data_IF_268524714927
#
_entry.id   IF_268524714927
#
_cell.length_a   1.000
_cell.length_b   1.000
_cell.length_c   1.000
_cell.angle_alpha   90.00
_cell.angle_beta   90.00
_cell.angle_gamma   90.00
#
_symmetry.space_group_name_H-M   'P 1'
#
loop_
_entity.id
_entity.type
_entity.pdbx_description
1 polymer ?
#
# COMPACT_ATOMS: atom_id res chain seq x y z
N UNK A 1 6.87 9.79 -18.18
CA UNK A 1 6.80 9.74 -16.69
C UNK A 1 5.83 9.14 -15.84
N UNK A 2 4.97 8.62 -16.74
CA UNK A 2 3.42 7.72 -15.88
C UNK A 2 3.82 7.21 -14.49
N UNK A 3 4.62 5.87 -14.57
CA UNK A 3 5.23 4.90 -13.49
C UNK A 3 5.23 6.01 -12.29
N UNK A 4 6.14 6.75 -12.51
CA UNK A 4 6.24 7.21 -10.90
C UNK A 4 5.42 8.27 -10.36
N UNK A 5 4.55 9.00 -11.18
CA UNK A 5 3.03 9.13 -10.78
C UNK A 5 2.38 8.53 -10.60
N UNK A 6 2.24 7.30 -11.04
CA UNK A 6 1.09 6.04 -10.98
C UNK A 6 1.57 5.79 -9.23
N UNK A 7 2.95 5.16 -9.01
CA UNK A 7 3.59 4.97 -7.73
C UNK A 7 3.09 6.07 -6.55
N UNK A 8 3.26 7.10 -6.57
CA UNK A 8 2.88 8.21 -5.70
C UNK A 8 1.60 8.47 -5.48
N UNK A 9 0.48 8.21 -6.52
CA UNK A 9 -0.75 8.19 -6.42
C UNK A 9 -1.33 6.72 -5.68
N UNK A 10 -0.60 5.96 -6.11
CA UNK A 10 -0.92 4.54 -5.04
C UNK A 10 -0.20 4.75 -3.53
N UNK A 11 0.86 5.48 -3.29
CA UNK A 11 1.11 5.47 -1.99
C UNK A 11 0.33 7.06 -1.26
N UNK A 12 -0.67 7.78 -1.57
CA UNK A 12 -1.38 8.20 -1.36
C UNK A 12 -2.87 7.75 -0.90
N UNK A 13 -3.49 7.29 -1.98
CA UNK A 13 -4.38 6.47 -1.90
C UNK A 13 -4.22 5.72 -0.75
N UNK A 14 -3.85 4.53 -0.18
CA UNK A 14 -3.63 3.90 0.58
C UNK A 14 -3.32 4.45 1.66
N UNK A 15 -2.51 6.08 2.12
CA UNK A 15 -1.96 6.20 3.40
C UNK A 15 -3.40 7.12 3.65
N UNK A 16 -4.51 7.37 3.10
CA UNK A 16 -5.89 7.80 3.04
C UNK A 16 -6.01 6.94 3.63
N UNK A 17 -6.55 5.84 2.48
CA UNK A 17 -7.62 4.55 3.27
C UNK A 17 -7.12 4.13 4.67
N UNK A 18 -6.04 4.45 4.82
CA UNK A 18 -5.40 3.78 6.36
C UNK A 18 -5.88 5.15 7.81
N UNK A 19 -6.03 5.84 7.56
CA UNK A 19 -6.00 7.28 8.32
C UNK A 19 -7.55 6.99 8.26
N UNK A 20 -8.43 6.98 7.23
CA UNK A 20 -9.95 7.16 7.52
C UNK A 20 -10.53 6.12 7.95
N UNK A 21 -9.86 4.72 7.81
CA UNK A 21 -9.99 3.58 8.08
C UNK A 21 -9.28 2.99 10.23
N UNK A 22 -10.05 3.70 10.76
CA UNK A 22 -9.64 4.04 12.26
C UNK A 22 -8.61 2.28 12.08
N UNK A 23 -7.67 2.34 12.07
CA UNK A 23 -6.75 1.10 11.26
C UNK A 23 -6.54 0.63 12.59
N UNK A 24 -5.98 -0.61 13.01
CA UNK A 24 -5.51 -2.02 13.53
C UNK A 24 -3.89 -1.81 13.37
N UNK A 25 -3.59 -1.58 12.16
CA UNK A 25 -2.05 -1.38 11.34
C UNK A 25 -1.42 -0.22 11.99
N UNK A 26 -0.29 -0.42 12.68
CA UNK A 26 0.54 0.33 12.84
C UNK A 26 0.91 1.19 11.34
N UNK A 27 1.14 2.49 11.47
CA UNK A 27 2.06 2.81 10.12
C UNK A 27 3.10 2.52 9.59
N UNK A 28 4.24 1.72 10.22
CA UNK A 28 4.95 0.25 9.71
C UNK A 28 4.47 -0.15 9.10
N UNK A 29 3.44 -0.80 9.72
CA UNK A 29 2.61 -2.47 9.07
C UNK A 29 2.47 -1.85 7.55
N UNK A 30 1.20 -0.69 7.61
CA UNK A 30 0.48 -0.23 6.26
C UNK A 30 1.59 0.08 5.71
N UNK A 31 3.08 0.73 5.96
CA UNK A 31 4.31 1.10 4.77
C UNK A 31 4.77 -0.53 4.00
N UNK A 32 4.99 -1.34 4.82
CA UNK A 32 5.43 -2.60 4.57
C UNK A 32 4.40 -3.13 3.47
N UNK A 33 2.87 -3.70 4.06
CA UNK A 33 1.64 -4.08 3.41
C UNK A 33 2.00 -3.08 1.29
N UNK A 34 1.70 -1.79 1.30
CA UNK A 34 1.81 -1.32 0.76
C UNK A 34 3.08 -1.35 -0.21
N UNK A 35 4.36 -1.44 0.43
CA UNK A 35 5.82 -1.75 -0.34
C UNK A 35 5.40 -2.94 -1.30
N UNK A 36 5.31 -3.87 0.00
CA UNK A 36 5.32 -5.56 -0.57
C UNK A 36 4.38 -5.42 -2.03
N UNK A 37 3.05 -4.54 -1.86
CA UNK A 37 2.11 -4.94 -3.14
C UNK A 37 3.01 -3.97 -4.13
N UNK A 38 3.54 -3.45 -3.88
CA UNK A 38 3.96 -2.47 -5.12
C UNK A 38 5.42 -2.88 -5.44
N UNK A 39 5.94 -3.71 -5.17
CA UNK A 39 6.95 -4.69 -5.71
C UNK A 39 6.73 -6.04 -6.44
N UNK A 40 6.04 -6.73 -5.54
CA UNK A 40 5.62 -8.46 -5.40
C UNK A 40 4.24 -8.51 -5.89
N UNK A 41 3.44 -7.46 -6.78
CA UNK A 41 2.35 -7.64 -6.93
C UNK A 41 1.11 -8.02 -5.72
N UNK A 42 -0.41 -8.29 -6.69
CA UNK A 42 -1.29 -9.26 -5.57
C UNK A 42 -0.93 -10.77 -5.14
N UNK A 43 -0.13 -11.39 -6.54
CA UNK A 43 0.39 -12.50 -6.06
C UNK A 43 1.50 -12.43 -5.37
N UNK A 44 1.99 -12.11 -4.54
CA UNK A 44 2.93 -12.28 -3.40
C UNK A 44 2.03 -12.52 -2.19
N UNK A 45 0.70 -12.29 -1.90
CA UNK A 45 -0.37 -12.59 -0.87
C UNK A 45 -0.20 -13.76 -0.90
N UNK A 46 -0.86 -14.01 0.49
CA UNK A 46 -1.27 -15.73 1.03
C UNK A 46 -2.35 -16.13 0.52
N UNK A 47 -2.53 -17.18 -0.25
CA UNK A 47 -4.22 -17.46 -1.45
C UNK A 47 -4.32 -18.55 -0.04
N UNK A 48 -4.69 -18.63 1.15
CA UNK A 48 -5.87 -18.93 2.05
C UNK A 48 -7.00 -19.03 2.05
#
# INVERSE_FOLDING_TARGET
MLLGVGMIGYAQVTARHWLDRDSTLTREQAVELVNNLMWRGISGFPRN
#
